data_IF_559787068651
#
_entry.id   IF_559787068651
#
_cell.length_a   1.000
_cell.length_b   1.000
_cell.length_c   1.000
_cell.angle_alpha   90.00
_cell.angle_beta   90.00
_cell.angle_gamma   90.00
#
_symmetry.space_group_name_H-M   'P 1'
#
loop_
_entity.id
_entity.type
_entity.pdbx_description
1 polymer ?
#
# COMPACT_ATOMS: atom_id res chain seq x y z
N UNK A 1 -20.03 34.41 -3.30
CA UNK A 1 -19.30 33.11 -4.37
C UNK A 1 -18.53 32.98 -3.30
N UNK A 2 -17.87 31.39 -3.38
CA UNK A 2 -16.40 31.12 -2.45
C UNK A 2 -15.35 30.58 -3.87
N UNK A 3 -14.16 30.59 -2.91
CA UNK A 3 -12.96 30.03 -4.19
C UNK A 3 -12.85 28.60 -3.70
N UNK A 4 -12.57 27.35 -4.35
CA UNK A 4 -12.44 25.70 -3.61
C UNK A 4 -11.29 25.86 -4.10
N UNK A 5 -10.46 25.86 -3.14
CA UNK A 5 -8.80 25.26 -3.43
C UNK A 5 -8.82 23.11 -3.38
N UNK A 6 -7.82 22.97 -4.03
CA UNK A 6 -7.45 21.68 -3.64
C UNK A 6 -5.96 21.54 -3.21
N UNK A 7 -6.00 20.97 -2.28
CA UNK A 7 -4.57 20.23 -1.93
C UNK A 7 -4.19 18.86 -1.79
N UNK A 8 -2.82 18.64 -2.65
CA UNK A 8 -2.62 17.38 -2.71
C UNK A 8 -2.30 16.51 -1.35
N UNK A 9 -2.06 16.92 -0.18
CA UNK A 9 -1.69 16.40 0.74
C UNK A 9 -0.49 15.34 0.86
N UNK A 10 0.58 16.03 0.19
CA UNK A 10 1.92 15.36 0.37
C UNK A 10 1.46 14.23 -1.20
N UNK A 11 0.89 14.37 -1.79
CA UNK A 11 0.71 13.64 -3.17
C UNK A 11 1.42 14.79 -3.85
N UNK A 12 1.39 14.16 -5.80
CA UNK A 12 1.82 14.84 -6.65
C UNK A 12 1.05 15.50 -7.69
N UNK A 13 1.38 16.28 -8.27
CA UNK A 13 0.37 16.88 -9.73
C UNK A 13 -0.40 18.67 -8.94
N UNK A 14 -0.41 19.13 -9.82
CA UNK A 14 -1.76 20.31 -9.36
C UNK A 14 -3.27 20.27 -9.98
N UNK A 15 -4.35 21.15 -9.10
CA UNK A 15 -5.44 21.06 -9.73
C UNK A 15 -5.82 23.04 -9.55
N UNK A 16 -6.53 23.12 -10.64
CA UNK A 16 -6.88 24.64 -10.89
C UNK A 16 -7.98 24.66 -9.52
N UNK A 17 -8.13 25.36 -8.68
CA UNK A 17 -9.29 26.38 -8.09
C UNK A 17 -10.66 26.28 -8.64
N UNK A 18 -11.93 26.07 -7.89
CA UNK A 18 -13.01 26.33 -8.44
C UNK A 18 -13.88 27.70 -7.91
N UNK A 19 -15.07 27.87 -8.28
CA UNK A 19 -15.64 28.71 -7.90
C UNK A 19 -16.92 28.07 -7.20
N UNK A 20 -17.63 28.63 -6.46
CA UNK A 20 -19.47 28.36 -6.02
C UNK A 20 -19.92 29.17 -5.93
N UNK A 21 -20.96 28.80 -5.49
CA UNK A 21 -22.15 30.34 -5.41
C UNK A 21 -23.04 29.52 -3.92
N UNK A 22 -23.48 30.18 -3.18
CA UNK A 22 -24.25 30.09 -2.40
C UNK A 22 -25.79 29.76 -2.62
N UNK A 23 -26.34 28.45 -2.33
CA UNK A 23 -27.69 28.58 -2.67
C UNK A 23 -27.86 27.64 -4.11
N UNK A 24 -26.84 27.20 -4.58
CA UNK A 24 -26.19 26.90 -5.81
C UNK A 24 -26.18 25.21 -5.92
N UNK A 25 -26.36 24.59 -7.35
CA UNK A 25 -25.80 23.19 -6.39
C UNK A 25 -24.37 23.43 -7.52
N UNK A 26 -23.32 22.86 -6.69
CA UNK A 26 -21.78 22.79 -7.34
C UNK A 26 -21.60 20.98 -7.43
N UNK A 27 -20.23 20.83 -8.10
CA UNK A 27 -19.70 19.88 -7.88
C UNK A 27 -18.27 19.74 -7.57
N UNK A 28 -17.81 19.07 -7.12
CA UNK A 28 -16.38 19.01 -6.43
C UNK A 28 -15.75 18.37 -7.44
N UNK A 29 -14.43 18.86 -7.94
CA UNK A 29 -13.90 18.33 -9.01
C UNK A 29 -12.96 16.87 -8.67
N UNK A 30 -12.82 16.35 -9.88
CA UNK A 30 -12.38 15.00 -9.50
C UNK A 30 -11.14 15.13 -9.75
N UNK A 31 -10.70 14.33 -8.68
CA UNK A 31 -9.20 13.99 -7.91
C UNK A 31 -8.15 14.00 -9.05
N UNK A 32 -6.97 14.75 -9.65
CA UNK A 32 -6.44 14.25 -10.49
C UNK A 32 -4.30 14.00 -9.82
N UNK A 33 -4.70 14.74 -8.48
CA UNK A 33 -3.47 14.28 -7.43
C UNK A 33 -3.44 13.15 -7.64
N UNK A 34 -1.70 12.51 -7.37
CA UNK A 34 -1.62 10.91 -7.10
C UNK A 34 -0.80 10.68 -6.02
N UNK A 35 -0.59 9.93 -5.80
CA UNK A 35 0.44 9.44 -4.47
C UNK A 35 0.78 8.33 -4.42
N UNK A 36 2.05 7.99 -4.18
CA UNK A 36 3.09 6.19 -4.65
C UNK A 36 2.66 5.88 -3.50
N UNK A 37 2.08 4.83 -3.78
CA UNK A 37 1.47 3.65 -3.13
C UNK A 37 0.02 3.93 -1.96
N UNK A 38 -0.23 4.81 -2.27
CA UNK A 38 -1.84 5.26 -1.94
C UNK A 38 -2.78 5.19 -2.83
N UNK A 39 -4.15 4.75 -2.72
CA UNK A 39 -5.69 5.40 -3.16
C UNK A 39 -5.90 6.77 -2.77
N UNK A 40 -6.46 7.30 -3.78
CA UNK A 40 -7.81 8.65 -3.41
C UNK A 40 -8.90 8.23 -2.90
N UNK A 41 -9.03 8.58 -1.54
CA UNK A 41 -10.25 8.14 -0.68
C UNK A 41 -11.55 9.49 -0.68
N UNK A 42 -11.39 10.74 -1.02
CA UNK A 42 -12.00 11.39 -1.24
C UNK A 42 -11.09 12.66 -0.83
N UNK A 43 -12.19 13.88 -0.13
CA UNK A 43 -11.69 15.14 0.24
C UNK A 43 -11.71 15.20 1.67
N UNK A 44 -11.35 16.08 2.39
CA UNK A 44 -11.05 16.65 3.51
C UNK A 44 -11.24 18.05 3.88
N UNK A 45 -11.81 18.84 4.81
CA UNK A 45 -10.98 20.39 5.01
C UNK A 45 -10.05 20.39 6.13
N UNK A 46 -9.51 18.93 6.58
CA UNK A 46 -8.50 19.04 7.67
C UNK A 46 -7.48 19.01 6.72
N UNK A 47 -6.33 19.99 6.88
CA UNK A 47 -4.96 19.73 6.38
C UNK A 47 -3.99 18.72 6.85
N UNK A 48 -4.01 17.65 7.81
CA UNK A 48 -3.31 16.71 7.92
C UNK A 48 -4.16 15.40 7.37
N UNK A 49 -5.64 15.57 6.41
CA UNK A 49 -5.74 14.94 5.37
C UNK A 49 -6.65 13.57 6.01
N UNK A 50 -6.99 14.01 7.75
CA UNK A 50 -7.96 13.14 8.36
C UNK A 50 -9.35 12.91 7.68
N UNK A 51 -9.85 12.32 8.23
CA UNK A 51 -11.46 12.58 8.10
C UNK A 51 -12.43 13.21 8.56
N UNK A 52 -12.94 14.04 8.02
CA UNK A 52 -14.01 15.39 8.68
C UNK A 52 -15.29 14.89 8.73
N UNK A 53 -16.00 13.70 8.23
CA UNK A 53 -16.76 13.17 8.40
C UNK A 53 -17.94 14.04 7.54
N UNK A 54 -17.74 14.53 6.73
CA UNK A 54 -18.40 15.16 5.61
C UNK A 54 -18.78 14.44 4.28
N UNK A 55 -17.69 13.35 3.70
CA UNK A 55 -17.28 12.55 2.96
C UNK A 55 -17.61 12.84 1.08
N UNK A 56 -16.77 14.22 1.32
CA UNK A 56 -16.53 14.99 -0.26
C UNK A 56 -16.01 13.89 -1.29
N UNK A 57 -16.80 12.80 -1.67
CA UNK A 57 -15.91 11.95 -2.49
C UNK A 57 -16.10 12.50 -4.09
N UNK A 58 -17.26 13.00 -4.68
CA UNK A 58 -17.94 13.26 -5.10
C UNK A 58 -19.12 14.13 -5.64
N UNK A 59 -19.05 14.95 -4.15
CA UNK A 59 -20.48 15.66 -3.70
C UNK A 59 -20.47 16.38 -4.98
N UNK A 60 -22.02 16.98 -4.96
CA UNK A 60 -22.55 17.96 -6.19
C UNK A 60 -24.48 18.04 -5.24
N UNK A 61 -24.27 19.04 -4.85
CA UNK A 61 -25.23 19.66 -4.23
C UNK A 61 -25.52 21.07 -4.01
N UNK A 62 -26.79 21.74 -3.34
CA UNK A 62 -26.59 22.95 -3.04
C UNK A 62 -25.97 23.37 -1.68
N UNK A 63 -24.90 24.56 -1.59
CA UNK A 63 -24.17 24.70 -0.83
C UNK A 63 -24.89 25.59 0.00
N UNK A 64 -25.64 25.86 1.32
CA UNK A 64 -26.44 26.95 2.32
C UNK A 64 -25.63 26.85 2.90
N UNK A 65 -24.15 26.84 3.34
CA UNK A 65 -23.71 27.12 4.74
C UNK A 65 -23.28 28.45 4.12
N UNK A 66 -22.92 29.22 5.74
CA UNK A 66 -22.39 30.65 5.73
C UNK A 66 -20.82 30.45 6.30
N UNK A 67 -20.33 31.48 5.74
CA UNK A 67 -18.78 31.62 6.58
C UNK A 67 -18.48 31.26 7.69
N UNK A 68 -17.28 30.01 7.93
CA UNK A 68 -17.18 30.13 9.01
C UNK A 68 -17.20 28.12 9.10
N UNK A 69 -18.51 27.89 8.43
CA UNK A 69 -19.51 26.63 8.26
C UNK A 69 -18.29 25.45 7.60
N UNK A 70 -18.56 24.49 7.95
CA UNK A 70 -17.57 23.30 7.05
C UNK A 70 -15.91 24.14 6.59
N UNK A 71 -15.50 24.46 7.44
CA UNK A 71 -14.02 24.92 7.39
C UNK A 71 -13.92 25.88 6.32
N UNK A 72 -15.52 26.76 5.76
CA UNK A 72 -14.94 28.15 4.78
C UNK A 72 -15.03 29.47 5.68
N UNK A 73 -13.63 29.71 5.04
CA UNK A 73 -13.14 30.68 5.72
C UNK A 73 -12.50 31.79 4.67
N UNK A 74 -12.81 33.37 5.17
CA UNK A 74 -12.64 34.52 3.84
C UNK A 74 -13.17 34.01 2.32
N UNK A 75 -14.44 33.36 2.24
CA UNK A 75 -14.65 33.02 0.68
C UNK A 75 -13.44 32.46 0.37
N UNK A 76 -13.38 31.15 1.33
CA UNK A 76 -12.39 29.81 0.91
C UNK A 76 -13.06 28.89 1.46
N UNK A 77 -12.84 27.58 0.41
CA UNK A 77 -12.87 26.44 1.57
C UNK A 77 -11.56 26.04 0.75
N UNK A 78 -10.88 24.98 1.83
CA UNK A 78 -9.58 23.96 1.28
C UNK A 78 -10.11 22.83 1.29
N UNK A 79 -9.54 22.59 0.19
CA UNK A 79 -10.10 20.59 0.22
C UNK A 79 -8.77 20.04 0.21
N UNK A 80 -8.27 19.32 1.23
CA UNK A 80 -7.28 18.14 1.32
C UNK A 80 -7.70 16.74 0.65
N UNK A 81 -6.55 16.65 -0.22
CA UNK A 81 -7.07 14.58 -0.75
C UNK A 81 -6.33 13.81 0.70
N UNK A 82 -7.68 12.78 0.89
CA UNK A 82 -7.39 11.70 1.77
C UNK A 82 -6.93 10.62 1.28
N UNK A 83 -5.84 9.85 1.37
CA UNK A 83 -5.15 9.24 0.72
C UNK A 83 -5.76 7.82 1.85
N UNK A 84 -5.84 6.47 1.10
CA UNK A 84 -5.96 4.85 1.60
C UNK A 84 -4.46 4.52 0.98
N UNK A 85 -3.60 3.98 2.08
CA UNK A 85 -2.26 3.21 1.36
C UNK A 85 -2.77 2.02 1.32
N UNK A 86 -2.30 1.56 -0.15
CA UNK A 86 -2.70 0.33 -1.28
C UNK A 86 -1.87 -1.36 0.02
N UNK A 87 -2.93 -1.74 -0.42
CA UNK A 87 -2.58 -3.09 0.20
C UNK A 87 -1.90 -3.84 -0.93
N UNK A 88 -1.37 -5.05 -0.53
CA UNK A 88 -0.61 -6.36 -1.35
C UNK A 88 -0.47 -7.36 -0.33
N UNK A 89 -0.84 -8.69 -1.63
CA UNK A 89 -0.84 -10.09 -1.37
C UNK A 89 0.64 -10.78 -1.41
N UNK A 90 0.66 -11.13 -0.45
CA UNK A 90 2.00 -12.13 0.04
C UNK A 90 1.78 -13.67 -0.57
N UNK A 91 1.65 -14.60 -1.46
CA UNK A 91 1.81 -15.64 -1.93
C UNK A 91 3.34 -15.89 -1.34
N UNK A 92 3.19 -17.28 -0.70
CA UNK A 92 4.53 -18.18 -0.47
C UNK A 92 4.26 -19.42 -1.83
N UNK A 93 5.74 -19.82 -1.96
CA UNK A 93 5.68 -21.22 -2.77
C UNK A 93 7.13 -21.94 -2.70
N UNK A 94 6.24 -23.22 -2.43
CA UNK A 94 7.64 -24.15 -1.83
C UNK A 94 9.10 -24.89 -2.39
N UNK A 95 8.86 -23.62 -4.03
CA UNK A 95 9.64 -24.26 -4.66
C UNK A 95 10.50 -25.73 -5.17
N UNK A 96 9.69 -26.39 -5.05
CA UNK A 96 9.70 -28.19 -5.26
C UNK A 96 9.78 -28.58 -3.62
N UNK A 97 9.47 -28.35 -2.81
CA UNK A 97 9.48 -28.79 -1.39
C UNK A 97 7.66 -29.00 -1.56
N UNK A 98 7.21 -29.99 -0.27
CA UNK A 98 5.76 -30.36 -0.03
C UNK A 98 5.09 -28.95 1.11
N UNK A 99 4.18 -29.07 1.27
CA UNK A 99 3.46 -28.65 2.03
C UNK A 99 2.54 -27.36 0.95
N UNK A 100 1.51 -26.39 1.61
CA UNK A 100 1.28 -25.28 1.80
C UNK A 100 1.14 -24.17 2.69
N UNK A 101 0.44 -23.05 2.29
CA UNK A 101 1.13 -21.49 3.02
C UNK A 101 -0.15 -20.61 2.71
N UNK A 102 -0.78 -20.17 3.45
CA UNK A 102 -1.89 -19.56 3.43
C UNK A 102 -1.28 -18.00 2.69
N UNK A 103 -1.90 -17.41 1.91
CA UNK A 103 -1.39 -16.11 1.48
C UNK A 103 -1.70 -15.00 2.70
N UNK A 104 -0.67 -14.11 3.05
CA UNK A 104 -0.75 -13.08 3.73
C UNK A 104 -0.83 -11.88 2.84
N UNK A 105 -1.26 -10.29 4.05
CA UNK A 105 -1.45 -9.15 3.38
C UNK A 105 -0.25 -8.06 3.64
N UNK A 106 0.19 -7.14 3.36
CA UNK A 106 1.17 -6.39 3.69
C UNK A 106 -0.06 -5.03 3.54
N UNK A 107 0.24 -3.93 4.16
CA UNK A 107 0.17 -2.43 3.90
C UNK A 107 0.75 -1.51 3.14
N UNK A 108 0.79 -0.68 2.29
CA UNK A 108 2.11 0.22 1.98
C UNK A 108 2.25 0.81 2.95
N UNK A 109 3.73 1.25 3.41
CA UNK A 109 4.28 2.10 4.69
C UNK A 109 3.77 1.86 6.03
N UNK A 110 3.48 0.11 5.93
CA UNK A 110 3.34 0.01 7.72
C UNK A 110 4.48 -1.36 7.79
N UNK A 111 4.41 -1.55 9.00
CA UNK A 111 5.19 -2.59 9.42
C UNK A 111 4.88 -3.84 9.47
N UNK A 112 5.00 -4.97 8.37
CA UNK A 112 4.55 -6.27 8.02
C UNK A 112 5.46 -7.41 8.58
N UNK A 113 5.20 -8.59 8.58
CA UNK A 113 6.09 -9.43 9.17
C UNK A 113 5.67 -10.44 8.28
N UNK A 114 6.80 -11.22 7.51
CA UNK A 114 6.82 -12.19 6.31
C UNK A 114 6.42 -13.56 7.20
N UNK A 115 5.60 -14.42 6.81
CA UNK A 115 5.19 -15.87 7.75
C UNK A 115 6.34 -16.62 7.87
N UNK A 116 6.42 -17.12 9.11
CA UNK A 116 7.50 -18.33 9.10
C UNK A 116 6.79 -19.27 8.00
N UNK A 117 8.52 -20.03 7.53
CA UNK A 117 8.23 -21.10 6.68
C UNK A 117 7.35 -22.53 7.52
N UNK A 118 6.52 -23.13 6.85
CA UNK A 118 6.07 -24.47 7.23
C UNK A 118 6.44 -25.62 5.96
N UNK A 119 6.57 -25.13 4.86
CA UNK A 119 6.73 -25.86 3.68
C UNK A 119 8.47 -26.73 4.51
N UNK A 120 7.85 -28.17 3.23
CA UNK A 120 9.29 -28.82 3.95
C UNK A 120 9.92 -29.47 2.45
N UNK A 121 11.61 -29.77 2.58
CA UNK A 121 12.37 -30.51 1.24
C UNK A 121 13.31 -31.53 1.67
N UNK A 122 12.68 -32.78 1.21
CA UNK A 122 13.32 -33.70 2.23
C UNK A 122 15.13 -33.87 1.63
N UNK A 123 16.10 -33.74 2.77
CA UNK A 123 17.14 -33.55 1.98
C UNK A 123 17.99 -32.41 2.45
N UNK A 124 17.13 -31.34 2.57
CA UNK A 124 16.76 -29.75 2.52
C UNK A 124 16.98 -29.18 3.75
N UNK A 125 17.52 -27.84 4.39
CA UNK A 125 16.77 -27.00 5.19
C UNK A 125 16.47 -26.03 4.55
N UNK A 126 15.66 -24.92 5.13
CA UNK A 126 14.70 -23.72 4.99
C UNK A 126 16.53 -22.69 4.84
N UNK A 127 16.54 -22.19 3.87
CA UNK A 127 17.46 -21.14 3.68
C UNK A 127 16.85 -19.74 3.85
N UNK A 128 15.18 -19.02 4.00
CA UNK A 128 14.91 -17.99 3.44
C UNK A 128 14.00 -18.33 2.51
N UNK A 129 13.32 -16.89 1.92
CA UNK A 129 12.26 -16.59 0.83
C UNK A 129 13.17 -15.73 -0.37
N UNK A 130 12.87 -15.60 -1.18
CA UNK A 130 13.54 -14.94 -2.29
C UNK A 130 12.45 -14.58 -3.56
N UNK A 131 12.48 -13.45 -4.12
CA UNK A 131 11.70 -13.68 -4.94
C UNK A 131 12.14 -13.77 -6.52
N UNK A 132 13.22 -14.58 -6.94
CA UNK A 132 12.97 -15.51 -7.79
C UNK A 132 12.63 -17.11 -7.96
N UNK A 133 11.69 -17.07 -8.88
CA UNK A 133 11.12 -18.33 -8.97
C UNK A 133 11.87 -19.50 -9.02
N UNK A 134 13.46 -19.35 -9.61
CA UNK A 134 14.37 -20.54 -9.43
C UNK A 134 14.52 -21.30 -7.69
N UNK A 135 14.33 -19.91 -6.66
CA UNK A 135 14.87 -20.58 -5.61
C UNK A 135 16.32 -19.98 -5.52
N UNK A 136 16.97 -19.12 -6.51
CA UNK A 136 18.30 -18.43 -6.34
C UNK A 136 18.20 -17.47 -5.44
N UNK A 137 19.15 -16.43 -4.60
CA UNK A 137 19.37 -15.40 -3.66
C UNK A 137 19.00 -14.26 -4.64
N UNK A 138 17.75 -13.40 -4.40
CA UNK A 138 17.77 -12.50 -4.56
C UNK A 138 18.25 -11.12 -4.05
N UNK A 139 19.34 -11.53 -3.03
CA UNK A 139 19.87 -10.41 -2.36
C UNK A 139 19.11 -9.70 -0.96
N UNK A 140 17.76 -10.02 -0.88
CA UNK A 140 16.95 -9.29 0.22
C UNK A 140 16.97 -9.61 1.42
N UNK A 141 17.35 -11.25 1.90
CA UNK A 141 17.71 -11.66 3.20
C UNK A 141 15.87 -11.94 3.40
N UNK A 142 14.87 -12.18 2.94
CA UNK A 142 13.26 -12.33 3.88
C UNK A 142 13.47 -13.81 4.15
N UNK A 143 13.72 -13.81 5.38
CA UNK A 143 14.34 -15.10 6.48
C UNK A 143 12.84 -14.90 7.19
N UNK A 144 13.30 -13.71 7.87
CA UNK A 144 12.04 -13.84 9.27
C UNK A 144 11.71 -11.66 9.00
N UNK A 145 11.50 -11.63 7.76
CA UNK A 145 11.62 -9.98 7.60
C UNK A 145 10.16 -9.52 8.38
N UNK A 146 10.84 -8.38 9.27
CA UNK A 146 9.63 -7.82 9.82
C UNK A 146 9.75 -6.39 9.90
N UNK A 147 9.18 -5.32 8.95
CA UNK A 147 9.64 -4.16 9.07
C UNK A 147 8.76 -3.32 8.02
N UNK A 148 8.70 -1.78 8.03
CA UNK A 148 7.92 -0.99 6.99
C UNK A 148 7.45 -1.20 5.90
N UNK A 149 6.62 -1.48 4.99
CA UNK A 149 6.42 -1.90 3.67
C UNK A 149 6.28 -0.44 2.87
N UNK A 150 7.50 -0.37 2.26
CA UNK A 150 7.40 1.31 1.40
C UNK A 150 7.58 0.80 -0.02
N UNK A 151 7.04 -0.05 -0.76
CA UNK A 151 7.13 -0.36 -1.92
C UNK A 151 5.98 -0.19 -2.62
N UNK A 152 5.85 0.30 -3.83
CA UNK A 152 4.75 0.43 -4.77
C UNK A 152 5.24 -0.71 -5.90
N UNK A 153 3.98 -0.65 -6.45
CA UNK A 153 4.13 -1.90 -7.70
C UNK A 153 5.12 -2.03 -8.65
N UNK A 154 5.63 -3.09 -8.92
CA UNK A 154 6.60 -3.16 -10.00
C UNK A 154 8.12 -3.09 -8.81
N UNK A 155 8.03 -2.52 -7.96
CA UNK A 155 9.54 -2.43 -6.90
C UNK A 155 9.56 -3.99 -6.41
N UNK A 156 10.80 -5.08 -5.97
CA UNK A 156 11.29 -5.59 -5.21
C UNK A 156 10.42 -6.82 -5.89
N UNK A 157 9.51 -7.25 -7.16
CA UNK A 157 9.32 -8.48 -7.98
C UNK A 157 7.41 -8.15 -7.07
N UNK A 158 7.06 -6.99 -6.82
CA UNK A 158 5.83 -6.82 -6.70
C UNK A 158 5.11 -6.47 -8.11
N UNK A 159 4.27 -7.47 -8.55
CA UNK A 159 3.63 -7.27 -9.83
C UNK A 159 1.59 -7.21 -9.77
N UNK A 160 1.28 -6.58 -10.33
CA UNK A 160 -0.58 -6.31 -10.07
C UNK A 160 -1.08 -6.18 -8.05
N UNK A 161 -0.41 -5.54 -7.63
CA UNK A 161 -0.64 -5.82 -5.84
C UNK A 161 0.18 -6.76 -5.39
N UNK A 162 0.89 -7.70 -6.08
CA UNK A 162 1.18 -9.05 -5.34
C UNK A 162 2.90 -9.40 -5.89
N UNK A 163 3.20 -10.07 -4.48
CA UNK A 163 4.52 -10.34 -4.24
C UNK A 163 4.64 -12.40 -3.78
N UNK A 164 5.37 -12.23 -4.77
CA UNK A 164 5.72 -13.90 -5.27
C UNK A 164 6.75 -14.15 -4.23
N UNK A 165 6.78 -14.93 -2.90
CA UNK A 165 8.04 -14.87 -2.35
C UNK A 165 8.38 -16.67 -2.67
N UNK A 166 9.45 -17.48 -2.51
CA UNK A 166 10.01 -18.72 -3.18
C UNK A 166 11.08 -19.35 -2.26
N UNK A 167 10.14 -20.45 -1.46
CA UNK A 167 10.97 -21.21 -0.79
C UNK A 167 12.80 -21.38 -1.18
N UNK A 168 13.67 -20.43 -0.57
CA UNK A 168 14.88 -21.06 -0.78
C UNK A 168 15.74 -22.25 0.18
N UNK A 169 15.67 -23.30 -0.60
CA UNK A 169 16.75 -24.51 -0.16
C UNK A 169 18.39 -24.40 0.00
N UNK A 170 18.60 -24.93 0.84
CA UNK A 170 20.22 -25.20 1.18
C UNK A 170 20.28 -27.04 1.38
N UNK A 171 20.93 -28.20 0.85
CA UNK A 171 21.20 -29.10 0.94
C UNK A 171 21.74 -29.16 2.63
N UNK A 172 21.25 -30.16 2.88
CA UNK A 172 21.79 -30.78 3.91
C UNK A 172 23.15 -31.62 4.14
N UNK A 173 24.11 -31.26 4.74
CA UNK A 173 25.50 -32.12 4.86
C UNK A 173 25.53 -33.21 5.60
N UNK A 174 25.79 -34.84 5.37
CA UNK A 174 25.83 -35.86 5.89
C UNK A 174 27.05 -35.83 5.88
N UNK A 175 27.66 -36.33 7.29
CA UNK A 175 29.02 -37.33 7.34
C UNK A 175 28.75 -38.47 7.37
N UNK A 176 29.74 -38.68 6.54
CA UNK A 176 30.09 -40.10 6.01
C UNK A 176 31.32 -40.70 7.24
N UNK A 177 31.10 -41.51 8.37
CA UNK A 177 32.13 -42.18 8.77
C UNK A 177 32.47 -43.67 8.14
N UNK A 178 33.53 -43.56 7.61
CA UNK A 178 34.36 -44.74 7.06
C UNK A 178 34.84 -45.56 8.57
N UNK A 179 33.96 -46.74 8.44
CA UNK A 179 34.99 -48.14 9.36
C UNK A 179 35.95 -48.45 8.76
N UNK A 180 37.14 -48.67 8.78
CA UNK A 180 38.01 -49.47 8.61
C UNK A 180 37.92 -50.51 9.40
N UNK A 181 37.33 -52.05 8.32
CA UNK A 181 37.79 -52.90 8.91
C UNK A 181 38.65 -53.49 9.19
#
# INVERSE_FOLDING_TARGET
TYTINYNNSNGSGTMASSTATFNTKITISANTFTKKGYTFAGWTTKSDGSDDGYGWTNWSGTWTYDNGEFGISNNTLNLYAKWTPKTYTINYNNSNGSGTMASSTATFNTKTTISANTFTKNGYTFAGWTTKSDGSDDGYGWTNWSGTWTYDNGEFGISNNTLNLYARWTPKKIKLTLNAN
#
